data_IF_446468194124
#
_entry.id   IF_446468194124
#
_cell.length_a   1.000
_cell.length_b   1.000
_cell.length_c   1.000
_cell.angle_alpha   90.00
_cell.angle_beta   90.00
_cell.angle_gamma   90.00
#
_symmetry.space_group_name_H-M   'P 1'
#
loop_
_entity.id
_entity.type
_entity.pdbx_description
1 polymer ?
#
# COMPACT_ATOMS: atom_id res chain seq x y z
N UNK A 1 -16.93 18.01 1.15
CA UNK A 1 -15.70 18.91 1.90
C UNK A 1 -14.36 17.42 1.56
N UNK A 2 -14.54 16.40 1.55
CA UNK A 2 -13.55 15.47 1.75
C UNK A 2 -12.48 14.73 0.77
N UNK A 3 -13.81 15.57 -0.62
CA UNK A 3 -12.85 15.44 -2.08
C UNK A 3 -11.92 16.33 -2.00
N UNK A 4 -12.85 17.62 -1.59
CA UNK A 4 -11.26 18.83 -1.91
C UNK A 4 -9.93 18.84 -1.67
N UNK A 5 -10.21 17.75 0.20
CA UNK A 5 -8.77 17.96 1.09
C UNK A 5 -8.07 16.84 0.47
N UNK A 6 -8.61 15.87 0.03
CA UNK A 6 -7.97 14.53 -1.02
C UNK A 6 -7.63 15.20 -2.24
N UNK A 7 -8.35 15.84 -3.03
CA UNK A 7 -7.45 16.60 -3.77
C UNK A 7 -6.47 17.54 -4.02
N UNK A 8 -6.64 18.45 -2.87
CA UNK A 8 -5.30 19.01 -2.50
C UNK A 8 -4.00 18.47 -1.76
N UNK A 9 -4.80 16.83 -1.31
CA UNK A 9 -3.12 16.21 -0.91
C UNK A 9 -2.74 15.48 -1.80
N UNK A 10 -4.17 15.37 -3.13
CA UNK A 10 -3.43 14.73 -4.06
C UNK A 10 -2.19 15.71 -4.66
N UNK A 11 -2.51 16.57 -4.83
CA UNK A 11 -1.58 18.14 -5.51
C UNK A 11 -0.49 18.41 -4.92
N UNK A 12 -0.78 18.16 -3.26
CA UNK A 12 0.98 18.53 -2.50
C UNK A 12 1.85 16.95 -2.23
N UNK A 13 1.42 15.84 -3.13
CA UNK A 13 1.86 15.02 -2.68
C UNK A 13 3.36 14.62 -3.29
N UNK A 14 4.48 14.35 -2.35
CA UNK A 14 5.83 13.51 -2.03
C UNK A 14 5.83 12.73 -3.13
N UNK A 15 6.40 13.21 -4.76
CA UNK A 15 6.55 12.17 -5.53
C UNK A 15 7.54 10.93 -4.73
N UNK A 16 7.96 10.89 -4.10
CA UNK A 16 8.52 9.88 -4.00
C UNK A 16 7.79 8.79 -2.82
N UNK A 17 6.73 9.56 -1.95
CA UNK A 17 5.74 9.00 -1.10
C UNK A 17 4.98 7.75 -1.70
N UNK A 18 4.47 6.68 -1.00
CA UNK A 18 3.67 5.81 -1.69
C UNK A 18 2.26 6.15 -1.34
N UNK A 19 1.32 6.33 -2.46
CA UNK A 19 0.09 5.86 -2.42
C UNK A 19 -0.97 4.88 -3.20
N UNK A 20 -1.20 3.87 -1.88
CA UNK A 20 -2.45 2.91 -2.53
C UNK A 20 -3.06 2.93 -3.83
N UNK A 21 -3.96 4.14 -3.62
CA UNK A 21 -5.47 4.25 -4.45
C UNK A 21 -4.67 4.91 -5.63
N UNK A 22 -3.67 5.61 -5.46
CA UNK A 22 -2.96 6.26 -6.53
C UNK A 22 -2.46 4.99 -7.73
N UNK A 23 -1.25 4.05 -7.12
CA UNK A 23 -1.50 3.25 -7.79
C UNK A 23 -2.25 1.97 -8.55
N UNK A 24 -3.42 1.97 -8.10
CA UNK A 24 -4.15 1.88 -8.42
C UNK A 24 -5.70 2.08 -9.59
N UNK A 25 -5.57 3.65 -9.23
CA UNK A 25 -5.97 4.87 -9.86
C UNK A 25 -5.47 4.35 -12.01
N UNK A 26 -3.90 4.33 -11.10
CA UNK A 26 -3.17 4.61 -12.57
C UNK A 26 -2.78 2.90 -13.33
N UNK A 27 -3.19 2.08 -12.84
CA UNK A 27 -3.17 0.64 -13.21
C UNK A 27 -4.51 0.28 -13.99
N UNK A 28 -5.96 1.13 -13.05
CA UNK A 28 -7.37 1.11 -13.65
C UNK A 28 -7.83 1.79 -14.68
N UNK A 29 -6.77 2.92 -14.64
CA UNK A 29 -7.21 4.08 -15.65
C UNK A 29 -6.92 3.44 -17.57
N UNK A 30 -5.57 2.73 -17.12
CA UNK A 30 -5.07 1.93 -18.65
C UNK A 30 -5.45 1.20 -18.63
N UNK A 31 -6.02 0.10 -17.87
CA UNK A 31 -6.27 -1.20 -18.19
C UNK A 31 -7.60 -1.24 -17.31
N UNK A 32 -8.79 -1.03 -17.64
CA UNK A 32 -10.46 -1.58 -17.46
C UNK A 32 -10.36 -2.84 -16.33
N UNK A 33 -10.27 -2.94 -14.83
CA UNK A 33 -10.05 -3.66 -14.43
C UNK A 33 -10.50 -3.75 -12.97
N UNK A 34 -10.91 -4.54 -12.04
CA UNK A 34 -11.43 -4.95 -10.83
C UNK A 34 -10.55 -5.48 -9.96
N UNK A 35 -8.93 -4.80 -9.57
CA UNK A 35 -8.13 -5.73 -9.02
C UNK A 35 -8.62 -5.23 -7.25
N UNK A 36 -8.98 -6.60 -6.43
CA UNK A 36 -9.09 -6.76 -5.03
C UNK A 36 -8.17 -6.02 -4.50
N UNK A 37 -8.53 -4.16 -3.79
CA UNK A 37 -7.65 -3.59 -3.12
C UNK A 37 -7.56 -3.88 -2.06
N UNK A 38 -8.58 -4.43 -1.61
CA UNK A 38 -8.23 -5.30 -0.20
C UNK A 38 -7.22 -6.31 0.24
N UNK A 39 -7.01 -7.24 -0.82
CA UNK A 39 -5.64 -8.22 -1.43
C UNK A 39 -4.34 -7.30 -1.24
N UNK A 40 -4.26 -6.51 -1.84
CA UNK A 40 -2.97 -5.43 -2.00
C UNK A 40 -2.77 -4.96 -0.50
N UNK A 41 -3.86 -4.38 -0.10
CA UNK A 41 -3.63 -3.61 1.54
C UNK A 41 -3.32 -4.83 2.15
N UNK A 42 -3.49 -6.02 2.32
CA UNK A 42 -3.65 -7.14 3.47
C UNK A 42 -1.81 -7.98 2.86
N UNK A 43 -1.58 -7.76 1.90
CA UNK A 43 -0.07 -8.05 1.84
C UNK A 43 0.74 -6.99 1.78
N UNK A 44 0.55 -6.10 1.92
CA UNK A 44 1.28 -4.85 2.14
C UNK A 44 1.48 -5.05 4.13
N UNK A 45 0.41 -4.92 4.76
CA UNK A 45 -0.04 -5.33 6.19
C UNK A 45 1.37 -7.02 6.76
N UNK A 46 1.38 -7.80 5.83
CA UNK A 46 1.86 -8.78 6.48
C UNK A 46 3.47 -8.61 5.74
N UNK A 47 3.55 -7.85 4.87
CA UNK A 47 5.03 -7.51 4.54
C UNK A 47 5.80 -6.40 5.46
N UNK A 48 5.07 -5.67 5.86
CA UNK A 48 5.11 -4.29 6.36
C UNK A 48 5.23 -4.57 8.21
N UNK A 49 4.54 -5.96 8.73
CA UNK A 49 4.53 -6.02 10.42
C UNK A 49 5.68 -6.74 10.45
N UNK A 50 6.22 -5.98 11.82
CA UNK A 50 7.34 -6.24 12.80
C UNK A 50 6.76 -7.00 13.56
N UNK A 51 6.20 -7.26 13.94
CA UNK A 51 5.45 -7.37 15.73
C UNK A 51 4.92 -8.77 15.49
N UNK A 52 4.62 -9.79 15.71
CA UNK A 52 4.46 -11.11 15.56
C UNK A 52 2.67 -10.73 16.35
N UNK A 53 2.62 -10.29 17.55
CA UNK A 53 1.64 -9.11 18.45
C UNK A 53 0.96 -7.92 17.98
N UNK A 54 0.73 -7.73 16.59
CA UNK A 54 0.39 -6.52 16.45
C UNK A 54 -1.51 -6.93 16.10
N UNK A 55 -1.71 -6.08 15.99
CA UNK A 55 -3.36 -6.27 15.28
C UNK A 55 -3.65 -7.41 14.06
N UNK A 56 -4.82 -8.17 14.31
CA UNK A 56 -5.33 -8.52 13.07
C UNK A 56 -5.55 -7.29 12.03
N UNK A 57 -5.25 -7.92 10.42
CA UNK A 57 -5.51 -7.27 9.03
C UNK A 57 -7.36 -6.49 9.27
N UNK A 58 -7.89 -7.69 9.90
CA UNK A 58 -9.47 -7.58 10.17
C UNK A 58 -10.01 -6.28 11.13
N UNK A 59 -9.16 -6.41 12.34
CA UNK A 59 -9.41 -5.22 12.91
C UNK A 59 -9.37 -3.50 12.98
N UNK A 60 -8.53 -3.79 11.55
CA UNK A 60 -7.62 -2.64 10.99
C UNK A 60 -9.12 -1.50 9.80
N UNK A 61 -8.98 -0.19 9.97
CA UNK A 61 -9.67 0.50 9.27
C UNK A 61 -8.83 0.47 8.41
N UNK A 62 -10.74 0.81 7.02
CA UNK A 62 -10.02 0.74 5.98
C UNK A 62 -8.70 1.40 5.03
N UNK A 63 -8.74 2.23 5.93
CA UNK A 63 -7.50 3.90 5.10
C UNK A 63 -6.07 3.28 5.69
N UNK A 64 -6.07 1.90 6.73
CA UNK A 64 -4.33 1.59 7.39
C UNK A 64 -3.93 0.89 6.38
N UNK A 65 -2.54 1.25 6.06
CA UNK A 65 -1.65 0.98 4.88
C UNK A 65 -1.85 1.37 3.34
N UNK A 66 -2.45 2.24 3.62
CA UNK A 66 -3.21 2.65 2.18
C UNK A 66 -1.63 3.98 1.68
N UNK A 67 -1.26 4.92 2.84
CA UNK A 67 0.34 5.15 2.82
C UNK A 67 1.09 4.34 3.65
N UNK A 68 2.23 4.02 2.89
CA UNK A 68 3.76 3.97 3.89
C UNK A 68 4.49 4.38 4.27
N UNK A 69 5.10 4.27 5.46
CA UNK A 69 6.89 5.45 5.29
C UNK A 69 7.66 5.00 4.70
N UNK A 70 8.60 5.77 4.40
CA UNK A 70 10.00 5.34 3.82
C UNK A 70 10.74 3.84 4.68
N UNK A 71 10.75 3.57 5.91
CA UNK A 71 11.64 2.16 6.21
C UNK A 71 10.69 1.23 5.89
N UNK A 72 9.15 1.13 6.13
CA UNK A 72 8.20 0.62 5.84
C UNK A 72 8.62 0.06 4.19
N UNK A 73 8.68 0.86 3.58
CA UNK A 73 8.88 0.40 1.40
C UNK A 73 10.24 0.08 1.88
N UNK A 74 11.08 0.25 2.16
CA UNK A 74 12.29 -0.33 2.68
C UNK A 74 12.41 -1.76 2.47
N UNK A 75 11.61 -1.98 3.74
CA UNK A 75 11.46 -3.45 4.34
C UNK A 75 10.60 -4.40 3.61
N UNK A 76 9.56 -3.96 2.73
CA UNK A 76 8.82 -4.65 2.16
C UNK A 76 9.65 -4.62 0.89
N UNK A 77 10.58 -3.78 -0.18
CA UNK A 77 10.97 -4.28 -0.85
C UNK A 77 11.91 -5.39 -0.46
N UNK A 78 12.89 -5.17 0.13
CA UNK A 78 13.58 -6.07 0.86
C UNK A 78 13.54 -7.28 1.02
N UNK A 79 12.24 -7.73 1.67
CA UNK A 79 11.64 -8.91 2.14
C UNK A 79 10.80 -9.58 0.43
N UNK A 80 10.01 -8.60 -0.09
CA UNK A 80 9.92 -9.11 -1.55
C UNK A 80 11.08 -9.79 -2.60
N UNK A 81 12.29 -8.87 -2.51
CA UNK A 81 13.27 -9.13 -3.44
C UNK A 81 13.73 -10.53 -2.63
N UNK A 82 13.51 -10.95 -1.53
CA UNK A 82 13.96 -12.02 -0.95
C UNK A 82 13.57 -13.13 -0.94
N UNK A 83 12.49 -13.29 -1.18
CA UNK A 83 11.39 -14.26 -1.59
C UNK A 83 11.12 -14.53 -3.44
N UNK A 84 12.04 -13.66 -4.38
CA UNK A 84 12.08 -13.41 -5.68
C UNK A 84 13.78 -14.65 -6.08
N UNK A 85 14.70 -14.44 -4.88
CA UNK A 85 16.13 -15.19 -4.93
C UNK A 85 15.72 -16.50 -4.40
N UNK A 86 14.94 -16.93 -3.22
CA UNK A 86 14.71 -18.24 -2.87
C UNK A 86 13.14 -19.34 -3.62
N UNK A 87 12.81 -18.44 -5.38
CA UNK A 87 12.20 -19.59 -5.52
C UNK A 87 12.99 -20.22 -6.56
N UNK A 88 13.20 -21.17 -6.82
CA UNK A 88 14.32 -22.27 -7.61
C UNK A 88 13.71 -22.02 -9.05
#
# INVERSE_FOLDING_TARGET
MEDYNTAMKRMMRNPYEYHHDLAYEKLTSKRPCGPNKRAIRAATYDLAKNDPHKESFESLPEHAFEGIADWERRLIQERAQLFLKTQP
#
